data_IF_268302708722
#
_entry.id   IF_268302708722
#
_cell.length_a   1.000
_cell.length_b   1.000
_cell.length_c   1.000
_cell.angle_alpha   90.00
_cell.angle_beta   90.00
_cell.angle_gamma   90.00
#
_symmetry.space_group_name_H-M   'P 1'
#
loop_
_entity.id
_entity.type
_entity.pdbx_description
1 polymer ?
#
# COMPACT_ATOMS: atom_id res chain seq x y z
N UNK A 1 24.61 -8.57 87.22
CA UNK A 1 23.20 -8.79 86.50
C UNK A 1 23.15 -8.41 85.03
N UNK A 2 22.31 -9.18 84.72
CA UNK A 2 21.89 -9.52 83.38
C UNK A 2 21.24 -8.51 83.16
N UNK A 3 21.21 -8.14 81.87
CA UNK A 3 20.17 -6.84 80.86
C UNK A 3 20.17 -7.70 79.20
N UNK A 4 19.45 -8.19 79.48
CA UNK A 4 18.46 -8.72 78.19
C UNK A 4 17.57 -7.55 77.12
N UNK A 5 18.74 -7.28 76.01
CA UNK A 5 17.53 -6.35 75.40
C UNK A 5 17.18 -7.28 73.88
N UNK A 6 16.05 -7.90 73.81
CA UNK A 6 15.70 -8.55 72.35
C UNK A 6 15.80 -7.80 71.23
N UNK A 7 16.26 -8.93 70.33
CA UNK A 7 16.46 -8.01 68.76
C UNK A 7 15.35 -8.79 68.41
N UNK A 8 14.54 -7.74 67.93
CA UNK A 8 13.42 -7.88 66.98
C UNK A 8 13.93 -7.30 65.65
N UNK A 9 14.00 -8.94 65.23
CA UNK A 9 13.93 -8.62 63.73
C UNK A 9 13.19 -8.15 62.99
N UNK A 10 12.91 -7.01 62.39
CA UNK A 10 12.50 -6.66 61.65
C UNK A 10 12.48 -6.93 60.06
N UNK A 11 11.91 -7.44 59.23
CA UNK A 11 12.17 -8.14 57.95
C UNK A 11 12.25 -6.73 57.07
N UNK A 12 12.70 -6.51 56.14
CA UNK A 12 12.70 -5.93 55.28
C UNK A 12 11.95 -6.05 54.44
N UNK A 13 10.71 -5.05 53.73
CA UNK A 13 9.90 -4.76 52.69
C UNK A 13 10.93 -4.99 51.26
N UNK A 14 10.93 -6.87 51.14
CA UNK A 14 11.42 -6.42 49.39
C UNK A 14 10.36 -6.46 48.39
N UNK A 15 9.24 -5.99 48.67
CA UNK A 15 7.81 -5.62 48.44
C UNK A 15 8.31 -4.73 46.95
N UNK A 16 8.51 -3.15 47.88
CA UNK A 16 8.76 -1.73 47.30
C UNK A 16 10.01 -1.48 46.38
N UNK A 17 11.01 -2.10 47.15
CA UNK A 17 12.34 -2.03 46.04
C UNK A 17 12.27 -2.56 45.28
N UNK A 18 11.97 -3.92 44.79
CA UNK A 18 11.66 -4.67 43.46
C UNK A 18 11.02 -3.61 42.37
N UNK A 19 9.29 -2.70 42.93
CA UNK A 19 8.82 -2.14 42.30
C UNK A 19 9.32 -1.15 41.57
N UNK A 20 10.13 -0.35 42.20
CA UNK A 20 10.88 0.84 42.32
C UNK A 20 12.39 0.84 41.11
N UNK A 21 12.76 -0.35 41.24
CA UNK A 21 13.77 -0.85 40.08
C UNK A 21 13.35 -0.94 39.05
N UNK A 22 11.97 -2.01 38.52
CA UNK A 22 11.84 -2.08 37.21
C UNK A 22 11.04 -0.21 36.72
N UNK A 23 11.27 0.55 37.28
CA UNK A 23 10.82 1.84 37.23
C UNK A 23 11.77 2.82 36.32
N UNK A 24 12.94 2.36 36.36
CA UNK A 24 14.30 2.96 35.55
C UNK A 24 14.76 1.79 34.22
N UNK A 25 14.41 1.18 34.75
CA UNK A 25 15.39 -0.18 33.57
C UNK A 25 14.51 -0.96 32.75
N UNK A 26 14.53 -0.61 31.16
CA UNK A 26 13.54 -1.83 30.31
C UNK A 26 14.62 -2.99 29.98
N UNK A 27 14.34 -4.19 29.94
CA UNK A 27 14.61 -5.43 29.90
C UNK A 27 15.16 -5.73 28.77
N UNK A 28 14.84 -4.47 27.65
CA UNK A 28 15.45 -4.80 26.07
C UNK A 28 16.01 -3.59 25.44
N UNK A 29 15.86 -2.34 26.35
CA UNK A 29 15.86 -0.93 25.91
C UNK A 29 16.88 -0.52 26.97
N UNK A 30 17.06 -0.71 27.70
CA UNK A 30 18.35 -0.51 29.06
C UNK A 30 17.56 0.29 29.92
N UNK A 31 18.62 1.31 30.29
CA UNK A 31 18.40 2.60 30.95
C UNK A 31 17.70 3.92 29.99
N UNK A 32 16.59 4.50 30.33
CA UNK A 32 15.62 5.44 29.31
C UNK A 32 15.32 6.59 30.36
N UNK A 33 15.51 7.74 30.18
CA UNK A 33 14.94 9.33 30.49
C UNK A 33 13.52 9.11 30.95
N UNK A 34 13.33 9.31 32.15
CA UNK A 34 12.02 9.33 32.88
C UNK A 34 11.24 8.00 32.29
N UNK A 35 11.82 7.00 32.54
CA UNK A 35 11.08 5.56 31.94
C UNK A 35 9.82 5.34 32.16
N UNK A 36 9.55 5.40 33.71
CA UNK A 36 7.86 5.23 34.38
C UNK A 36 6.84 6.08 33.49
N UNK A 37 6.91 7.45 32.92
CA UNK A 37 6.56 8.40 32.36
C UNK A 37 6.04 7.91 30.97
N UNK A 38 7.39 7.21 30.20
CA UNK A 38 7.05 6.89 28.72
C UNK A 38 6.57 5.52 28.83
N UNK A 39 6.53 4.72 29.67
CA UNK A 39 5.93 3.38 30.25
C UNK A 39 4.20 3.53 30.32
N UNK A 40 4.15 4.45 31.15
CA UNK A 40 2.34 4.70 31.21
C UNK A 40 2.02 5.33 29.88
N UNK A 41 2.56 6.32 28.83
CA UNK A 41 2.51 6.75 27.89
C UNK A 41 2.03 5.72 26.88
N UNK A 42 3.22 4.89 26.70
CA UNK A 42 2.99 3.50 25.81
C UNK A 42 1.71 2.34 26.20
N UNK A 43 1.44 2.55 27.27
CA UNK A 43 0.66 1.46 27.49
C UNK A 43 -0.81 2.15 27.19
N UNK A 44 -1.18 3.58 27.50
CA UNK A 44 -2.19 4.42 26.96
C UNK A 44 -2.35 4.11 25.83
N UNK A 45 -0.99 4.64 24.83
CA UNK A 45 -1.23 3.97 23.21
C UNK A 45 -1.44 2.81 23.09
N UNK A 46 -1.02 1.89 23.71
CA UNK A 46 -1.88 0.40 23.62
C UNK A 46 -3.21 -0.14 24.26
N UNK A 47 -3.55 0.53 25.13
CA UNK A 47 -5.28 0.28 25.65
C UNK A 47 -5.80 1.31 24.67
N UNK A 48 -5.53 2.26 24.39
CA UNK A 48 -6.25 2.80 22.77
C UNK A 48 -6.44 2.22 21.87
N UNK A 49 -5.52 1.56 21.62
CA UNK A 49 -5.45 0.79 20.16
C UNK A 49 -6.40 -1.08 20.50
N UNK A 50 -6.20 -1.43 21.62
CA UNK A 50 -6.45 -2.68 21.96
C UNK A 50 -8.09 -2.17 21.88
N UNK A 51 -8.87 -1.38 22.58
CA UNK A 51 -10.10 -1.07 22.62
C UNK A 51 -10.35 -0.63 20.96
N UNK A 52 -9.94 -0.16 20.09
CA UNK A 52 -10.34 0.29 18.76
C UNK A 52 -10.26 -0.97 18.14
N UNK A 53 -9.39 -1.98 18.40
CA UNK A 53 -9.74 -3.99 18.24
C UNK A 53 -10.86 -4.53 18.36
N UNK A 54 -11.30 -3.84 19.80
CA UNK A 54 -12.39 -4.72 20.56
C UNK A 54 -13.28 -4.00 20.08
N UNK A 55 -13.58 -3.09 19.37
CA UNK A 55 -14.82 -2.20 19.25
C UNK A 55 -15.15 -2.59 17.70
N UNK A 56 -13.64 -2.75 16.69
CA UNK A 56 -14.27 -3.35 15.32
C UNK A 56 -14.55 -4.84 15.23
N UNK A 57 -14.20 -5.87 16.26
CA UNK A 57 -14.53 -7.30 16.49
C UNK A 57 -16.18 -7.12 17.02
N UNK A 58 -16.03 -6.42 17.65
CA UNK A 58 -17.90 -6.00 17.95
C UNK A 58 -18.32 -5.75 16.81
N UNK A 59 -18.21 -4.88 15.92
CA UNK A 59 -18.87 -5.37 14.78
C UNK A 59 -18.75 -6.16 14.04
N UNK A 60 -17.71 -7.18 14.03
CA UNK A 60 -17.43 -7.34 13.08
C UNK A 60 -18.60 -8.99 13.57
N UNK A 61 -18.80 -9.39 14.85
CA UNK A 61 -19.68 -10.13 15.71
C UNK A 61 -20.81 -9.96 15.17
N UNK A 62 -21.24 -8.86 15.14
CA UNK A 62 -23.01 -8.52 15.27
C UNK A 62 -22.78 -7.21 14.30
N UNK A 63 -23.05 -7.69 13.00
CA UNK A 63 -22.74 -6.56 11.67
C UNK A 63 -23.93 -5.82 11.35
N UNK A 64 -25.17 -6.84 11.64
CA UNK A 64 -26.66 -6.21 11.51
C UNK A 64 -27.18 -5.76 12.60
N UNK A 65 -26.29 -5.70 14.19
CA UNK A 65 -26.95 -5.39 15.36
C UNK A 65 -27.51 -4.09 14.91
N UNK A 66 -28.43 -3.50 15.29
CA UNK A 66 -29.08 -2.08 15.41
C UNK A 66 -28.84 -1.78 16.72
N UNK A 67 -28.22 -2.01 17.78
CA UNK A 67 -27.75 -1.34 19.12
C UNK A 67 -26.81 -0.61 18.94
N UNK A 68 -26.84 0.97 19.37
CA UNK A 68 -25.58 1.62 18.87
C UNK A 68 -24.90 1.42 19.86
N UNK A 69 -23.58 1.15 19.12
CA UNK A 69 -22.13 1.26 19.44
C UNK A 69 -21.90 1.79 20.91
N UNK A 70 -21.04 1.42 22.08
CA UNK A 70 -20.63 2.70 22.65
C UNK A 70 -20.06 4.19 22.41
N UNK A 71 -20.32 4.68 23.10
CA UNK A 71 -19.66 6.15 22.59
C UNK A 71 -18.79 6.53 23.46
N UNK A 72 -17.46 6.65 22.59
CA UNK A 72 -16.10 6.94 23.06
C UNK A 72 -15.72 7.95 23.26
N UNK A 73 -14.95 8.91 24.08
CA UNK A 73 -14.24 9.83 24.17
C UNK A 73 -13.78 9.99 22.70
N UNK A 74 -13.88 11.12 22.21
CA UNK A 74 -13.15 11.72 20.93
C UNK A 74 -11.85 12.57 21.72
N UNK A 75 -10.63 11.69 21.22
CA UNK A 75 -9.35 11.79 21.68
C UNK A 75 -9.28 13.35 20.97
N UNK A 76 -8.03 14.22 21.39
CA UNK A 76 -7.67 15.68 21.12
C UNK A 76 -6.83 15.72 20.16
N UNK A 77 -6.95 16.20 18.82
CA UNK A 77 -5.70 16.95 18.50
C UNK A 77 -4.15 16.83 18.54
N UNK A 78 -4.14 16.68 20.11
CA UNK A 78 -2.88 16.76 20.97
C UNK A 78 -2.24 15.30 21.26
N UNK A 79 -3.34 14.92 21.53
CA UNK A 79 -3.33 13.38 21.57
C UNK A 79 -3.09 12.52 21.00
N UNK A 80 -3.29 12.69 19.46
CA UNK A 80 -3.08 11.92 18.09
C UNK A 80 -1.55 12.31 18.08
N UNK A 81 -1.21 13.59 18.35
CA UNK A 81 0.00 13.93 17.79
C UNK A 81 0.95 13.23 18.72
N UNK A 82 0.59 13.22 19.86
CA UNK A 82 1.55 12.36 21.24
C UNK A 82 1.64 10.64 20.51
N UNK A 83 0.31 10.71 20.58
CA UNK A 83 0.08 9.22 20.02
C UNK A 83 1.21 8.58 18.96
N UNK A 84 0.87 9.48 18.44
CA UNK A 84 1.92 9.24 16.29
C UNK A 84 3.12 9.49 16.79
N UNK A 85 3.93 9.98 17.47
CA UNK A 85 5.41 10.42 18.60
C UNK A 85 5.67 9.41 18.96
N UNK A 86 4.78 8.57 20.40
CA UNK A 86 5.24 7.61 20.89
C UNK A 86 4.94 6.28 19.41
N UNK A 87 4.13 6.00 19.10
CA UNK A 87 4.41 4.86 18.09
C UNK A 87 5.86 5.06 17.36
N UNK A 88 6.06 6.01 16.69
CA UNK A 88 7.02 6.25 16.14
C UNK A 88 8.65 5.92 16.71
N UNK A 89 8.92 6.69 17.66
CA UNK A 89 9.72 5.94 18.98
C UNK A 89 9.73 4.87 19.31
N UNK A 90 8.75 3.96 19.44
CA UNK A 90 8.88 2.03 19.47
C UNK A 90 9.33 1.34 18.18
N UNK A 91 8.54 1.82 16.94
CA UNK A 91 8.79 1.39 15.76
C UNK A 91 7.65 2.29 14.60
N UNK A 92 8.66 2.83 13.61
CA UNK A 92 7.68 3.24 12.36
C UNK A 92 6.58 2.42 11.77
N UNK A 93 6.89 1.66 12.27
CA UNK A 93 5.49 0.56 11.22
C UNK A 93 4.18 0.73 11.94
N UNK A 94 4.56 0.94 13.28
CA UNK A 94 3.40 1.29 14.00
C UNK A 94 2.61 2.37 13.57
N UNK A 95 3.18 3.66 14.08
CA UNK A 95 2.83 4.57 13.70
C UNK A 95 2.07 4.76 12.03
N UNK A 96 2.66 4.25 10.96
CA UNK A 96 2.01 3.82 10.11
C UNK A 96 0.33 2.99 9.77
N UNK A 97 0.83 1.66 10.84
CA UNK A 97 -0.81 1.19 11.51
C UNK A 97 -2.20 1.81 11.80
N UNK A 98 -1.28 2.98 12.72
CA UNK A 98 -2.13 3.80 13.53
C UNK A 98 -2.35 4.55 12.34
N UNK A 99 -2.06 5.52 11.59
CA UNK A 99 -2.20 6.30 10.58
C UNK A 99 -3.72 5.67 9.11
N UNK A 100 -3.03 4.16 8.75
CA UNK A 100 -4.26 3.71 8.48
C UNK A 100 -5.54 2.93 9.37
N UNK A 101 -5.90 2.80 9.94
CA UNK A 101 -6.66 3.13 11.29
C UNK A 101 -7.74 3.73 11.31
N UNK A 102 -7.30 5.19 11.46
CA UNK A 102 -7.87 6.61 11.59
C UNK A 102 -7.72 7.07 10.39
N UNK A 103 -7.68 7.08 9.38
CA UNK A 103 -7.65 7.89 7.99
C UNK A 103 -8.18 9.24 8.07
N UNK A 104 -9.44 9.41 8.65
CA UNK A 104 -9.99 10.63 8.73
C UNK A 104 -9.09 12.08 9.33
N UNK A 105 -8.17 11.34 10.00
CA UNK A 105 -7.31 12.14 11.31
C UNK A 105 -6.57 13.04 10.85
N UNK A 106 -6.58 14.43 10.34
CA UNK A 106 -5.80 15.10 10.03
C UNK A 106 -4.51 15.25 10.23
N UNK A 107 -4.60 15.48 12.25
CA UNK A 107 -3.30 15.77 13.04
C UNK A 107 -2.72 14.67 12.48
N UNK A 108 -3.12 13.33 12.80
CA UNK A 108 -2.12 12.41 13.05
C UNK A 108 -1.66 12.40 11.58
N UNK A 109 -1.97 12.26 10.05
CA UNK A 109 -1.01 12.02 9.20
C UNK A 109 -0.52 13.43 9.23
N UNK A 110 -0.69 14.78 9.62
CA UNK A 110 0.55 15.71 9.34
C UNK A 110 1.50 15.35 10.41
N UNK A 111 1.32 14.90 11.73
CA UNK A 111 2.18 14.65 12.45
C UNK A 111 3.21 13.24 11.51
N UNK A 112 2.84 12.14 11.10
CA UNK A 112 3.49 11.20 10.99
C UNK A 112 4.13 11.47 9.44
N UNK A 113 3.81 12.26 8.60
CA UNK A 113 4.58 13.06 7.38
C UNK A 113 5.45 13.61 8.05
N UNK A 114 5.49 14.79 9.18
CA UNK A 114 6.91 15.00 9.45
C UNK A 114 7.55 14.44 10.43
N UNK A 115 7.27 13.27 10.72
CA UNK A 115 8.50 11.89 11.55
C UNK A 115 8.39 11.76 10.12
N UNK A 116 7.97 11.10 9.20
CA UNK A 116 9.05 10.59 8.35
C UNK A 116 10.05 11.56 7.38
N UNK A 117 9.64 12.78 7.39
CA UNK A 117 10.60 13.69 6.49
C UNK A 117 11.76 14.06 7.27
N UNK A 118 11.54 13.69 8.41
CA UNK A 118 12.96 14.12 9.53
C UNK A 118 13.46 12.90 9.59
N UNK A 119 13.28 11.57 9.28
CA UNK A 119 13.96 10.14 9.68
C UNK A 119 13.86 9.44 8.49
N UNK A 120 13.69 10.16 6.75
CA UNK A 120 14.09 9.47 5.79
C UNK A 120 14.65 8.39 5.82
N UNK A 121 15.90 8.77 6.32
CA UNK A 121 17.31 7.68 6.09
C UNK A 121 17.13 6.33 6.88
N UNK A 122 16.40 6.44 8.37
CA UNK A 122 16.03 5.54 9.12
C UNK A 122 15.18 4.31 8.66
N UNK A 123 14.50 4.84 7.52
CA UNK A 123 13.21 4.27 7.77
C UNK A 123 12.81 3.56 6.03
N UNK A 124 14.06 3.36 5.33
CA UNK A 124 14.19 3.21 4.08
C UNK A 124 13.60 1.80 3.63
N UNK A 125 14.01 1.11 4.94
CA UNK A 125 13.34 -0.46 4.32
C UNK A 125 12.00 -0.72 4.47
N UNK A 126 11.15 0.53 5.02
CA UNK A 126 9.52 0.66 5.09
C UNK A 126 8.86 1.23 4.18
N UNK A 127 8.05 0.45 3.37
CA UNK A 127 7.76 0.92 2.22
C UNK A 127 6.35 2.01 2.65
N UNK A 128 5.81 1.62 3.38
CA UNK A 128 4.14 2.20 4.23
C UNK A 128 4.77 3.34 4.42
N UNK A 129 6.05 3.86 4.25
CA UNK A 129 6.46 5.43 4.29
C UNK A 129 6.20 6.17 3.12
N UNK A 130 6.04 5.96 1.61
CA UNK A 130 5.91 6.11 0.80
C UNK A 130 4.70 7.34 0.54
N UNK A 131 3.72 6.49 0.67
CA UNK A 131 2.70 8.16 0.53
C UNK A 131 2.55 8.74 1.34
N UNK A 132 3.79 9.19 2.13
CA UNK A 132 3.85 10.41 3.00
C UNK A 132 4.90 11.16 2.29
N UNK A 133 5.67 10.86 1.76
CA UNK A 133 6.94 11.54 1.31
C UNK A 133 6.72 11.55 -0.32
N UNK A 134 6.53 10.83 -1.05
CA UNK A 134 6.16 10.86 -2.80
C UNK A 134 4.65 11.05 -2.68
N UNK A 135 4.62 12.63 -2.65
CA UNK A 135 2.62 12.94 -2.61
C UNK A 135 2.72 13.60 -4.25
N UNK A 136 1.77 14.14 -4.59
CA UNK A 136 1.46 14.96 -6.09
C UNK A 136 2.17 16.10 -5.75
N UNK A 137 1.92 16.59 -4.62
CA UNK A 137 2.79 18.26 -4.32
C UNK A 137 4.11 18.08 -4.38
N UNK A 138 4.85 16.91 -3.99
CA UNK A 138 5.93 16.69 -3.61
C UNK A 138 7.00 16.62 -4.88
N UNK A 139 6.10 16.07 -6.16
CA UNK A 139 6.00 15.47 -7.63
C UNK A 139 6.53 16.79 -8.37
N UNK A 140 5.10 17.65 -8.03
CA UNK A 140 5.05 19.07 -8.73
C UNK A 140 6.23 19.59 -8.55
N UNK A 141 6.62 19.76 -6.93
CA UNK A 141 7.85 20.80 -6.79
C UNK A 141 8.88 19.97 -7.14
N UNK A 142 9.32 18.97 -7.26
CA UNK A 142 10.61 18.02 -7.92
C UNK A 142 11.01 18.33 -6.15
N UNK A 143 10.87 17.69 -5.46
CA UNK A 143 11.18 17.65 -4.01
C UNK A 143 12.42 16.66 -3.98
N UNK A 144 13.68 17.16 -2.96
CA UNK A 144 14.42 16.79 -2.93
C UNK A 144 15.03 15.08 -2.05
N UNK A 145 13.72 15.00 -1.51
CA UNK A 145 13.41 13.86 -1.17
C UNK A 145 12.45 12.70 -1.99
N UNK A 146 12.39 12.74 -3.60
CA UNK A 146 12.30 12.27 -4.13
C UNK A 146 13.59 10.88 -4.99
N UNK A 147 15.00 12.39 -4.07
CA UNK A 147 16.17 11.22 -4.63
C UNK A 147 16.87 9.92 -3.56
N UNK A 148 15.96 9.93 -2.47
CA UNK A 148 15.84 8.94 -1.74
C UNK A 148 15.27 7.58 -2.71
N UNK A 149 14.06 7.66 -3.48
CA UNK A 149 13.88 6.44 -3.82
C UNK A 149 14.59 5.34 -4.63
N UNK A 150 15.88 5.64 -5.36
CA UNK A 150 16.80 4.45 -5.78
C UNK A 150 16.85 3.42 -4.28
N UNK A 151 17.08 3.83 -3.03
CA UNK A 151 17.64 3.50 -2.03
C UNK A 151 16.01 2.59 -1.39
N UNK A 152 15.28 2.85 -1.83
CA UNK A 152 14.04 2.34 -0.80
C UNK A 152 13.66 0.92 -1.31
N UNK A 153 12.97 0.10 0.24
CA UNK A 153 12.94 -1.06 0.08
C UNK A 153 11.16 -0.80 -1.16
N UNK A 154 11.30 -2.37 -1.79
CA UNK A 154 10.26 -2.04 -2.87
C UNK A 154 8.88 -2.48 -2.22
N UNK A 155 7.84 -1.62 -2.64
CA UNK A 155 6.29 -1.76 -2.20
C UNK A 155 5.93 -2.85 -2.86
N UNK A 156 4.65 -3.04 -2.61
CA UNK A 156 3.78 -4.19 -3.36
C UNK A 156 3.23 -3.71 -4.98
N UNK A 157 3.01 -4.36 -5.62
CA UNK A 157 2.97 -4.08 -6.91
C UNK A 157 1.44 -3.05 -6.93
N UNK A 158 0.25 -3.26 -5.80
CA UNK A 158 -0.65 -2.21 -6.07
C UNK A 158 -0.30 -1.20 -5.33
N UNK A 159 0.79 -0.90 -4.61
CA UNK A 159 0.92 0.55 -4.51
C UNK A 159 1.82 0.99 -5.22
N UNK A 160 2.75 0.30 -5.92
CA UNK A 160 3.31 0.61 -7.41
C UNK A 160 2.13 1.76 -8.83
N UNK A 161 1.58 0.52 -8.22
CA UNK A 161 0.41 1.07 -9.35
C UNK A 161 -0.38 2.48 -9.47
N UNK A 162 -0.39 2.72 -7.86
CA UNK A 162 -0.94 4.02 -7.60
C UNK A 162 -0.51 4.95 -8.15
N UNK A 163 1.14 4.95 -7.87
CA UNK A 163 1.99 6.03 -8.49
C UNK A 163 1.87 5.89 -10.02
N UNK A 164 1.41 5.08 -10.56
CA UNK A 164 1.47 5.41 -12.69
C UNK A 164 0.11 6.02 -12.74
N UNK A 165 -0.75 6.68 -11.49
CA UNK A 165 -1.92 7.55 -12.35
C UNK A 165 -1.29 8.94 -12.14
N UNK A 166 -2.96 9.79 -13.20
CA UNK A 166 -2.73 11.13 -13.47
C UNK A 166 -1.08 11.60 -12.53
N UNK A 167 -1.79 12.08 -11.49
CA UNK A 167 -1.44 12.72 -10.29
C UNK A 167 0.09 12.90 -10.10
N UNK A 168 0.78 12.34 -10.37
CA UNK A 168 2.48 11.36 -10.08
C UNK A 168 3.21 12.30 -11.49
N UNK A 169 2.15 12.56 -12.79
CA UNK A 169 2.70 13.15 -13.55
C UNK A 169 3.73 12.64 -14.89
N UNK A 170 4.47 10.76 -14.50
CA UNK A 170 4.98 10.50 -15.27
C UNK A 170 6.42 10.68 -14.70
N UNK A 171 6.51 11.70 -13.16
CA UNK A 171 8.03 11.72 -12.67
C UNK A 171 9.26 10.43 -13.17
N UNK A 172 9.94 11.23 -13.32
CA UNK A 172 11.52 10.48 -13.75
C UNK A 172 11.59 9.35 -12.60
N UNK A 173 11.77 10.22 -11.20
CA UNK A 173 12.53 9.36 -9.76
C UNK A 173 11.42 8.03 -9.74
N UNK A 174 10.50 8.82 -9.86
CA UNK A 174 8.66 7.97 -9.20
C UNK A 174 8.71 6.75 -10.33
N UNK A 175 9.16 6.93 -11.76
CA UNK A 175 8.53 6.01 -12.53
C UNK A 175 10.17 5.02 -12.80
N UNK A 176 11.14 5.70 -12.25
CA UNK A 176 12.25 4.57 -12.11
C UNK A 176 12.21 3.57 -11.08
N UNK A 177 11.63 4.15 -9.77
CA UNK A 177 10.93 3.10 -8.44
C UNK A 177 9.95 2.27 -9.09
N UNK A 178 8.97 2.77 -9.57
CA UNK A 178 7.60 1.81 -9.96
C UNK A 178 7.88 0.87 -11.16
N UNK A 179 9.18 1.43 -11.94
CA UNK A 179 9.80 0.15 -12.57
C UNK A 179 10.78 -0.84 -11.96
N UNK A 180 11.35 -0.54 -10.93
CA UNK A 180 12.22 -1.23 -10.14
C UNK A 180 11.41 -2.41 -9.31
N UNK A 181 10.76 -1.71 -9.25
CA UNK A 181 9.60 -2.71 -8.16
C UNK A 181 8.91 -3.64 -8.91
N UNK A 182 8.13 -3.00 -9.90
CA UNK A 182 7.45 -4.21 -11.12
C UNK A 182 8.79 -5.15 -11.60
N UNK A 183 10.41 -4.73 -12.03
CA UNK A 183 11.57 -5.90 -12.34
C UNK A 183 11.59 -6.90 -10.92
N UNK A 184 11.09 -6.48 -9.52
CA UNK A 184 12.02 -7.46 -8.40
C UNK A 184 11.00 -8.78 -8.39
N UNK A 185 9.35 -8.42 -8.97
CA UNK A 185 8.32 -9.05 -9.06
C UNK A 185 8.74 -10.52 -9.69
N UNK A 186 8.01 -11.83 -9.71
CA UNK A 186 8.34 -13.05 -10.77
C UNK A 186 7.03 -12.29 -11.60
N UNK A 187 7.51 -12.75 -13.35
CA UNK A 187 6.51 -12.19 -14.63
C UNK A 187 5.02 -12.43 -14.28
N UNK A 188 4.51 -13.54 -13.44
CA UNK A 188 3.60 -13.98 -13.67
C UNK A 188 2.84 -13.13 -12.86
N UNK A 189 3.45 -12.33 -11.63
CA UNK A 189 3.01 -11.96 -10.60
C UNK A 189 2.32 -10.20 -11.45
N UNK A 190 3.25 -9.27 -12.03
CA UNK A 190 3.19 -8.47 -12.79
C UNK A 190 2.19 -8.54 -14.11
N UNK A 191 1.92 -9.66 -14.34
CA UNK A 191 0.92 -10.26 -15.39
C UNK A 191 -0.52 -10.23 -15.20
N UNK A 192 -1.00 -10.65 -13.79
CA UNK A 192 -1.56 -10.81 -13.12
C UNK A 192 -2.39 -9.26 -13.46
N UNK A 193 -1.37 -8.15 -13.34
CA UNK A 193 -2.09 -6.47 -13.07
C UNK A 193 -1.98 -6.34 -14.65
N UNK A 194 -1.75 -7.18 -15.29
CA UNK A 194 -1.72 -6.10 -17.08
C UNK A 194 -2.74 -5.36 -17.46
N UNK A 195 -4.16 -5.28 -16.96
CA UNK A 195 -5.04 -4.82 -17.29
C UNK A 195 -4.79 -3.03 -16.55
N UNK A 196 -4.57 -3.02 -15.57
CA UNK A 196 -4.01 -1.71 -14.70
C UNK A 196 -2.96 -1.27 -15.52
N UNK A 197 -1.63 -1.87 -16.08
CA UNK A 197 -0.46 -1.31 -16.61
C UNK A 197 -0.88 -1.24 -17.67
N UNK A 198 -1.67 -1.31 -18.69
CA UNK A 198 -1.85 -0.80 -20.27
C UNK A 198 -3.32 0.22 -20.01
N UNK A 199 -3.91 0.25 -19.06
CA UNK A 199 -4.28 1.61 -19.32
C UNK A 199 -3.62 2.75 -18.46
N UNK A 200 -2.42 2.27 -17.85
CA UNK A 200 -1.74 3.28 -17.01
C UNK A 200 -0.73 3.86 -18.40
N UNK A 201 -0.75 3.05 -19.52
CA UNK A 201 0.41 3.62 -20.61
C UNK A 201 -0.25 5.07 -21.06
N UNK A 202 -1.39 5.63 -21.14
CA UNK A 202 -2.31 6.84 -21.43
C UNK A 202 -1.83 8.20 -20.84
N UNK A 203 -0.88 7.68 -19.63
CA UNK A 203 -0.17 8.46 -18.85
C UNK A 203 1.40 8.70 -19.05
N UNK A 204 1.82 7.28 -19.21
CA UNK A 204 3.46 7.41 -19.87
C UNK A 204 4.06 7.87 -20.67
N UNK A 205 5.23 8.25 -20.39
CA UNK A 205 6.35 8.91 -21.36
C UNK A 205 6.71 7.66 -21.96
N UNK A 206 6.54 6.68 -22.33
CA UNK A 206 7.76 5.82 -22.95
C UNK A 206 8.11 4.85 -21.88
N UNK A 207 8.59 5.70 -21.09
CA UNK A 207 9.35 4.22 -19.41
C UNK A 207 8.52 3.04 -19.31
N UNK A 208 7.12 2.89 -19.46
CA UNK A 208 6.70 1.79 -18.94
C UNK A 208 6.75 0.64 -19.97
N UNK A 209 5.82 1.73 -21.18
CA UNK A 209 6.14 1.03 -22.21
C UNK A 209 7.22 0.35 -23.19
N UNK A 210 8.49 0.89 -22.56
CA UNK A 210 9.70 0.40 -22.63
C UNK A 210 10.18 -0.64 -21.87
N UNK A 211 9.42 -0.90 -20.68
CA UNK A 211 9.53 -2.24 -19.60
C UNK A 211 8.74 -3.20 -20.17
N UNK A 212 7.48 -3.12 -20.83
CA UNK A 212 6.59 -4.46 -21.20
C UNK A 212 7.16 -4.94 -22.84
N UNK A 213 7.76 -3.96 -23.23
CA UNK A 213 8.43 -4.03 -24.53
C UNK A 213 9.71 -5.36 -24.24
N UNK A 214 10.13 -4.94 -23.57
CA UNK A 214 11.51 -5.54 -22.93
C UNK A 214 10.95 -7.25 -21.74
N UNK A 215 10.12 -6.77 -21.22
CA UNK A 215 9.33 -8.01 -20.68
C UNK A 215 8.60 -9.15 -21.92
N UNK A 216 8.08 -8.72 -22.50
CA UNK A 216 7.46 -9.28 -24.40
C UNK A 216 8.37 -10.29 -24.47
N UNK A 217 9.77 -9.51 -24.74
CA UNK A 217 11.67 -10.68 -24.98
C UNK A 217 11.23 -11.47 -24.76
N UNK A 218 11.07 -11.72 -22.95
CA UNK A 218 11.06 -12.71 -22.43
C UNK A 218 10.30 -13.76 -22.19
N UNK A 219 9.39 -13.46 -22.34
CA UNK A 219 8.26 -14.92 -22.17
C UNK A 219 7.06 -14.20 -22.99
N UNK A 220 6.46 -15.57 -24.02
CA UNK A 220 5.93 -15.51 -24.85
C UNK A 220 4.68 -15.39 -24.56
N UNK A 221 4.35 -15.45 -23.22
CA UNK A 221 3.04 -15.83 -22.03
C UNK A 221 3.09 -14.44 -22.21
N UNK A 222 3.52 -13.83 -21.51
CA UNK A 222 3.44 -12.21 -21.19
C UNK A 222 3.26 -11.26 -22.60
N UNK A 223 4.11 -11.73 -23.56
CA UNK A 223 3.59 -10.90 -25.15
C UNK A 223 2.15 -11.43 -25.28
N UNK A 224 1.69 -12.28 -25.37
CA UNK A 224 -0.30 -13.14 -25.53
C UNK A 224 -0.99 -12.44 -24.87
N UNK A 225 -0.36 -12.23 -23.10
CA UNK A 225 -1.78 -12.03 -22.37
C UNK A 225 -0.96 -9.99 -22.98
N UNK A 226 -0.51 -9.59 -23.11
CA UNK A 226 0.09 -7.90 -23.70
C UNK A 226 -1.10 -7.70 -24.32
N UNK A 227 -0.58 -8.26 -25.60
CA UNK A 227 -1.65 -8.34 -26.96
C UNK A 227 -2.92 -8.38 -26.73
N UNK A 228 -3.48 -9.02 -25.79
CA UNK A 228 -5.24 -9.28 -25.82
C UNK A 228 -5.30 -7.99 -24.94
N UNK A 229 -5.19 -7.55 -23.98
CA UNK A 229 -5.29 -6.85 -23.46
C UNK A 229 -5.17 -5.23 -23.83
N UNK A 230 -4.19 -4.95 -24.87
CA UNK A 230 -4.72 -3.91 -26.22
C UNK A 230 -5.38 -4.13 -26.89
N UNK A 231 -5.45 -5.24 -27.43
CA UNK A 231 -6.59 -5.05 -28.49
C UNK A 231 -8.15 -5.02 -27.65
N UNK A 232 -8.27 -5.73 -26.20
CA UNK A 232 -9.59 -5.02 -25.90
C UNK A 232 -9.98 -3.68 -25.44
N UNK A 233 -8.34 -2.72 -25.52
CA UNK A 233 -8.74 -1.13 -25.11
C UNK A 233 -9.33 -0.51 -26.72
N UNK A 234 -8.87 -1.10 -27.61
CA UNK A 234 -9.14 -0.57 -29.27
C UNK A 234 -10.87 0.04 -29.23
N UNK A 235 -11.33 0.82 -29.57
CA UNK A 235 -12.91 1.55 -29.64
C UNK A 235 -13.11 0.70 -30.33
N UNK A 236 -14.89 0.11 -30.34
CA UNK A 236 -15.01 -0.47 -31.27
C UNK A 236 -15.86 0.68 -32.55
N UNK A 237 -15.30 -0.12 -33.39
CA UNK A 237 -15.64 1.20 -34.62
C UNK A 237 -17.31 0.98 -34.94
N UNK A 238 -17.84 2.35 -34.25
CA UNK A 238 -19.49 2.66 -34.54
C UNK A 238 -20.17 3.27 -33.27
N UNK A 239 -19.09 3.95 -32.40
CA UNK A 239 -19.37 4.66 -31.00
C UNK A 239 -19.40 5.98 -31.35
N UNK A 240 -19.93 7.06 -31.94
CA UNK A 240 -19.34 8.20 -31.95
C UNK A 240 -19.45 8.78 -30.19
N UNK A 241 -17.85 9.52 -31.12
CA UNK A 241 -16.77 10.44 -29.59
C UNK A 241 -17.68 10.92 -28.98
N UNK A 242 -18.29 10.79 -27.59
CA UNK A 242 -18.50 12.27 -26.83
C UNK A 242 -17.28 11.95 -26.39
N UNK A 243 -17.17 13.39 -27.04
CA UNK A 243 -15.85 14.88 -26.39
C UNK A 243 -15.65 14.94 -25.50
N UNK A 244 -14.83 13.95 -24.55
CA UNK A 244 -13.82 13.89 -23.08
C UNK A 244 -12.77 12.59 -23.35
N UNK A 245 -12.68 12.40 -24.52
CA UNK A 245 -11.39 11.47 -24.46
C UNK A 245 -10.64 12.43 -25.25
N UNK A 246 -9.32 12.38 -24.83
CA UNK A 246 -7.95 13.04 -25.01
C UNK A 246 -7.67 12.18 -26.32
N UNK A 247 -7.37 12.78 -27.57
CA UNK A 247 -6.92 12.55 -28.54
C UNK A 247 -5.45 11.61 -29.00
N UNK A 248 -4.91 11.28 -27.34
CA UNK A 248 -4.24 10.61 -27.40
C UNK A 248 -4.56 9.18 -26.97
N UNK A 249 -5.87 8.68 -26.90
CA UNK A 249 -6.53 7.46 -27.02
C UNK A 249 -5.65 6.18 -28.39
N UNK A 250 -6.31 7.25 -29.17
CA UNK A 250 -5.55 6.34 -30.58
C UNK A 250 -4.49 6.60 -31.66
N UNK A 251 -3.53 7.57 -30.98
CA UNK A 251 -2.41 7.53 -31.63
C UNK A 251 -1.42 7.13 -30.71
N UNK A 252 -1.78 6.05 -29.49
CA UNK A 252 -0.69 5.67 -28.38
C UNK A 252 -0.48 4.22 -28.64
N UNK A 253 -0.54 3.92 -29.69
CA UNK A 253 -0.30 2.28 -29.75
C UNK A 253 0.90 2.45 -30.79
N UNK A 254 2.03 2.51 -30.40
CA UNK A 254 3.23 2.56 -30.77
C UNK A 254 3.59 1.49 -31.83
N UNK A 255 3.88 1.67 -32.97
CA UNK A 255 3.90 0.78 -34.28
C UNK A 255 5.21 -0.50 -33.74
N UNK A 256 5.47 -0.67 -32.44
CA UNK A 256 6.63 -1.30 -31.85
C UNK A 256 5.53 -2.43 -30.96
N UNK A 257 4.16 -2.20 -30.48
CA UNK A 257 3.00 -2.83 -30.02
C UNK A 257 2.53 -3.82 -31.29
N UNK A 258 2.18 -3.08 -32.64
CA UNK A 258 1.82 -3.78 -33.76
C UNK A 258 2.72 -4.42 -33.90
N UNK A 259 4.21 -4.13 -34.43
CA UNK A 259 5.08 -5.37 -34.59
C UNK A 259 5.23 -6.52 -33.87
N UNK A 260 4.95 -6.20 -32.38
CA UNK A 260 4.76 -7.21 -31.48
C UNK A 260 3.48 -8.20 -31.81
N UNK A 261 2.60 -7.85 -32.25
CA UNK A 261 1.13 -8.16 -32.55
C UNK A 261 1.59 -8.92 -34.02
N UNK A 262 2.39 -8.33 -34.50
CA UNK A 262 2.76 -8.81 -36.09
C UNK A 262 3.74 -10.05 -35.88
N UNK A 263 4.41 -10.13 -34.79
CA UNK A 263 5.13 -11.01 -34.65
C UNK A 263 5.05 -12.55 -34.23
N UNK A 264 3.84 -12.46 -32.93
CA UNK A 264 3.42 -13.09 -32.31
C UNK A 264 1.93 -13.77 -32.55
N UNK A 265 0.58 -12.92 -33.25
CA UNK A 265 -0.27 -12.57 -32.82
C UNK A 265 -1.06 -13.36 -34.30
N UNK A 266 -0.46 -13.98 -36.04
CA UNK A 266 -1.34 -13.94 -37.12
C UNK A 266 -1.58 -15.19 -37.09
N UNK A 267 -1.62 -16.01 -35.86
CA UNK A 267 -1.80 -17.74 -36.48
C UNK A 267 -3.43 -17.78 -34.94
N UNK A 268 -2.59 -17.09 -33.63
CA UNK A 268 -3.40 -17.16 -32.48
C UNK A 268 -4.76 -16.31 -32.47
N UNK A 269 -4.39 -15.46 -32.42
CA UNK A 269 -5.50 -14.58 -32.06
C UNK A 269 -6.47 -14.56 -33.92
N UNK A 270 -6.13 -14.83 -34.93
CA UNK A 270 -6.74 -14.79 -36.01
C UNK A 270 -7.37 -16.46 -35.52
N UNK A 271 -6.99 -17.81 -34.81
CA UNK A 271 -7.73 -18.48 -34.86
C UNK A 271 -8.59 -18.60 -33.37
N UNK A 272 -8.08 -17.40 -32.51
CA UNK A 272 -9.29 -17.44 -31.19
C UNK A 272 -10.44 -16.53 -32.16
N UNK A 273 -10.11 -14.89 -33.10
CA UNK A 273 -11.17 -14.78 -33.78
C UNK A 273 -11.91 -15.47 -34.44
N UNK A 274 -11.80 -16.21 -35.12
CA UNK A 274 -12.64 -17.63 -36.00
C UNK A 274 -13.51 -18.35 -34.82
N UNK A 275 -12.99 -19.03 -33.93
CA UNK A 275 -13.64 -19.61 -32.62
C UNK A 275 -14.07 -18.62 -31.91
N UNK A 276 -14.04 -17.44 -31.37
CA UNK A 276 -15.43 -16.23 -31.07
C UNK A 276 -16.51 -15.92 -32.36
N UNK A 277 -15.75 -15.78 -33.13
CA UNK A 277 -16.78 -16.02 -34.58
C UNK A 277 -17.76 -17.19 -34.50
N UNK A 278 -17.14 -18.20 -34.55
CA UNK A 278 -17.78 -19.13 -34.25
C UNK A 278 -18.98 -19.65 -33.36
N UNK A 279 -18.75 -18.91 -32.03
CA UNK A 279 -19.35 -19.21 -30.97
C UNK A 279 -20.63 -17.83 -31.18
N UNK A 280 -20.04 -16.26 -31.54
CA UNK A 280 -21.13 -15.80 -32.07
C UNK A 280 -21.95 -16.06 -33.24
N UNK A 281 -21.66 -16.74 -34.17
CA UNK A 281 -22.64 -17.52 -34.95
C UNK A 281 -23.65 -18.83 -34.11
N UNK A 282 -23.11 -19.19 -33.59
CA UNK A 282 -23.41 -20.68 -32.95
C UNK A 282 -24.66 -20.44 -31.73
N UNK A 283 -25.11 -18.85 -31.62
CA UNK A 283 -26.10 -18.67 -30.55
C UNK A 283 -27.05 -19.12 -30.57
N UNK A 284 -27.82 -20.25 -31.51
CA UNK A 284 -28.92 -20.80 -32.37
C UNK A 284 -28.81 -22.03 -32.47
N UNK A 285 -28.31 -23.18 -31.59
CA UNK A 285 -28.42 -24.21 -31.36
C UNK A 285 -29.80 -24.62 -30.33
N UNK A 286 -30.97 -24.29 -31.32
CA UNK A 286 -32.28 -24.57 -30.37
C UNK A 286 -31.94 -26.13 -29.64
N UNK A 287 -32.46 -25.66 -28.34
CA UNK A 287 -33.34 -27.17 -27.66
C UNK A 287 -34.71 -27.21 -28.20
N UNK A 288 -34.19 -27.97 -29.70
CA UNK A 288 -35.65 -28.21 -30.07
C UNK A 288 -35.76 -29.82 -29.26
N UNK A 289 -37.00 -29.44 -28.10
CA UNK A 289 -37.72 -30.52 -27.44
C UNK A 289 -38.31 -31.18 -28.45
N UNK A 290 -38.13 -32.21 -29.23
CA UNK A 290 -39.27 -33.45 -29.40
C UNK A 290 -40.01 -33.99 -28.82
N UNK A 291 -41.13 -33.75 -29.33
CA UNK A 291 -42.48 -34.48 -28.54
C UNK A 291 -41.78 -36.11 -28.52
N UNK A 292 -41.70 -36.47 -27.57
CA UNK A 292 -42.33 -38.17 -27.16
C UNK A 292 -42.83 -38.16 -25.65
#
# INVERSE_FOLDING_TARGET
>A
MVSQTDSKVQAPEKGDTVVHANEIYHPVWGQMDNYAAGREKRKQLLLMLCQNECDRLEVWAHPVSKEPMPVRPKLTPEKWIEHARIAFSVDPRIAFALASRFPTNVSLKTEITQLVQSNVLDIREIPEALPYFVTPKAVDENSALLQQLPHWAACSITVALEFLTPQYKGHPRVMAYVLRVLESYPPDHVTFYMPQLVQSLRYDEGRLEGYLLRATKKSDIFAHILIWHLQGEEPEEGQEAEEKVCPSQCSLFPESMLELALMFGSNTVHWLGKVAGLWARGGLLGVESQQI
#
